data_IF_624302281682
#
_entry.id   IF_624302281682
#
_cell.length_a   1.000
_cell.length_b   1.000
_cell.length_c   1.000
_cell.angle_alpha   90.00
_cell.angle_beta   90.00
_cell.angle_gamma   90.00
#
_symmetry.space_group_name_H-M   'P 1'
#
loop_
_entity.id
_entity.type
_entity.pdbx_description
1 polymer ?
#
# COMPACT_ATOMS: atom_id res chain seq x y z
N UNK A 1 -7.41 3.00 16.97
CA UNK A 1 -6.95 3.42 15.94
C UNK A 1 -8.15 3.43 14.88
N UNK A 2 -8.39 4.80 14.43
CA UNK A 2 -9.43 5.20 13.58
C UNK A 2 -9.28 4.54 12.18
N UNK A 3 -9.80 4.74 11.41
CA UNK A 3 -9.35 4.33 9.62
C UNK A 3 -8.15 5.16 9.18
N UNK A 4 -8.50 6.32 9.74
CA UNK A 4 -8.09 7.50 9.06
C UNK A 4 -6.77 7.53 9.65
N UNK A 5 -6.50 7.44 10.65
CA UNK A 5 -5.36 7.16 11.87
C UNK A 5 -4.55 6.29 10.94
N UNK A 6 -4.91 5.03 10.83
CA UNK A 6 -4.45 4.24 10.24
C UNK A 6 -3.99 4.36 9.21
N UNK A 7 -4.86 4.94 7.93
CA UNK A 7 -4.40 4.87 6.96
C UNK A 7 -3.52 6.23 6.47
N UNK A 8 -3.61 7.45 7.77
CA UNK A 8 -2.11 8.40 7.63
C UNK A 8 -1.15 7.46 7.98
N UNK A 9 -1.05 6.43 9.33
CA UNK A 9 0.57 6.06 9.72
C UNK A 9 0.88 5.44 8.61
N UNK A 10 0.26 4.36 7.57
CA UNK A 10 0.61 3.70 6.69
C UNK A 10 1.18 4.81 5.18
N UNK A 11 -0.08 6.34 5.31
CA UNK A 11 1.17 6.99 3.97
C UNK A 11 2.32 6.99 4.86
N UNK A 12 2.37 7.84 6.00
CA UNK A 12 3.76 8.55 6.67
C UNK A 12 4.95 7.62 6.53
N UNK A 13 4.91 6.11 6.47
CA UNK A 13 5.54 4.79 7.01
C UNK A 13 5.39 4.38 5.89
N UNK A 14 4.83 4.59 5.12
CA UNK A 14 5.05 3.22 4.02
C UNK A 14 4.22 1.99 4.14
N UNK A 15 4.22 1.10 3.41
CA UNK A 15 3.59 -0.36 3.43
C UNK A 15 4.56 -1.47 3.02
N UNK A 16 4.97 -2.27 3.66
CA UNK A 16 5.69 -3.35 3.09
C UNK A 16 4.65 -4.50 2.23
N UNK A 17 4.50 -4.35 0.80
CA UNK A 17 3.70 -4.85 -0.20
C UNK A 17 4.07 -6.10 -0.58
N UNK A 18 3.38 -7.11 -0.19
CA UNK A 18 3.58 -9.02 -0.37
C UNK A 18 2.35 -9.00 -1.57
N UNK A 19 2.51 -8.57 -2.72
CA UNK A 19 1.48 -9.30 -4.24
C UNK A 19 2.25 -8.21 -5.26
N UNK A 20 1.26 -9.10 -6.31
CA UNK A 20 2.00 -8.56 -7.88
C UNK A 20 1.88 -6.92 -7.68
N UNK A 21 2.82 -6.12 -8.54
CA UNK A 21 2.57 -4.43 -8.75
C UNK A 21 2.21 -5.24 -10.12
N UNK A 22 0.98 -3.71 -10.10
CA UNK A 22 0.76 -4.09 -11.31
C UNK A 22 0.92 -3.87 -12.52
N UNK A 23 0.56 -3.31 -13.85
CA UNK A 23 1.05 -3.28 -14.89
C UNK A 23 2.05 -1.77 -14.88
N UNK A 24 3.37 -2.55 -15.13
CA UNK A 24 4.55 -1.42 -15.19
C UNK A 24 4.41 -0.78 -16.53
N UNK A 25 4.17 0.80 -16.65
CA UNK A 25 3.84 1.67 -17.92
C UNK A 25 5.52 1.78 -18.67
N UNK A 26 6.03 1.23 -19.80
CA UNK A 26 6.45 2.22 -20.35
C UNK A 26 6.47 3.38 -20.57
N UNK A 27 7.49 4.45 -19.96
CA UNK A 27 7.01 5.53 -20.32
C UNK A 27 7.60 6.39 -18.93
N UNK A 28 8.22 6.31 -18.07
CA UNK A 28 8.49 7.02 -16.70
C UNK A 28 7.32 6.53 -15.95
N UNK A 29 6.39 6.17 -15.65
CA UNK A 29 5.86 5.91 -14.47
C UNK A 29 6.11 4.25 -14.79
N UNK A 30 7.02 3.93 -13.74
CA UNK A 30 6.70 2.29 -13.64
C UNK A 30 5.97 2.12 -12.87
N UNK A 31 5.83 0.96 -12.23
CA UNK A 31 4.53 0.17 -10.93
C UNK A 31 5.03 1.42 -10.46
N UNK A 32 3.36 1.97 -9.80
CA UNK A 32 3.55 2.60 -8.87
C UNK A 32 3.99 2.76 -7.73
N UNK A 33 4.76 3.48 -7.06
CA UNK A 33 5.79 3.47 -6.03
C UNK A 33 4.69 3.37 -4.75
N UNK A 34 3.02 3.73 -5.53
CA UNK A 34 2.01 3.41 -4.14
C UNK A 34 0.73 2.63 -4.53
N UNK A 35 0.08 2.42 -3.60
CA UNK A 35 -1.27 1.49 -3.33
C UNK A 35 -2.13 2.40 -3.10
N UNK A 36 -3.09 2.14 -3.75
CA UNK A 36 -4.36 3.16 -3.45
C UNK A 36 -4.88 1.87 -2.16
N UNK A 37 -5.34 2.22 -1.00
CA UNK A 37 -5.76 1.50 0.29
C UNK A 37 -7.67 1.95 0.60
N UNK A 38 -8.37 1.08 0.63
CA UNK A 38 -9.93 1.78 1.46
C UNK A 38 -9.75 1.41 2.52
N UNK A 39 -10.07 1.83 3.32
CA UNK A 39 -10.76 1.36 4.62
C UNK A 39 -11.64 2.15 5.58
N UNK A 40 -13.00 1.97 5.66
CA UNK A 40 -14.38 2.92 6.22
C UNK A 40 -14.62 4.15 5.45
N UNK A 41 -14.58 3.55 4.10
CA UNK A 41 -14.87 4.74 2.82
C UNK A 41 -13.92 6.01 2.94
N UNK A 42 -12.82 5.38 3.21
CA UNK A 42 -12.02 6.60 3.34
C UNK A 42 -10.70 5.97 2.38
N UNK A 43 -10.12 6.73 1.20
CA UNK A 43 -9.03 5.85 0.14
C UNK A 43 -7.97 6.79 -0.02
N UNK A 44 -6.51 6.14 0.61
CA UNK A 44 -5.40 6.63 0.70
C UNK A 44 -4.14 6.13 -0.33
N UNK A 45 -3.39 7.15 -1.13
CA UNK A 45 -2.34 6.13 -1.87
C UNK A 45 -1.29 6.03 -0.79
N UNK A 46 -1.25 5.05 -0.74
CA UNK A 46 0.34 4.49 0.60
C UNK A 46 1.35 4.30 -0.02
N UNK A 47 2.75 4.32 0.13
CA UNK A 47 3.62 4.32 -0.83
C UNK A 47 4.06 2.95 -0.16
N UNK A 48 4.77 1.94 -1.37
CA UNK A 48 4.96 0.33 -1.08
C UNK A 48 6.58 0.16 -1.94
N UNK A 49 6.98 1.30 -2.25
CA UNK A 49 7.94 0.98 -3.34
C UNK A 49 9.54 1.70 -2.96
N UNK A 50 9.15 3.05 -1.45
CA UNK A 50 10.13 3.80 -1.56
C UNK A 50 10.87 3.40 -0.20
N UNK A 51 12.37 4.07 0.36
CA UNK A 51 12.81 3.75 1.45
C UNK A 51 12.10 3.57 2.85
N UNK A 52 10.64 4.39 2.82
CA UNK A 52 10.07 4.63 4.00
C UNK A 52 9.23 2.71 3.95
N UNK A 53 8.69 2.78 2.97
CA UNK A 53 7.80 1.29 3.06
C UNK A 53 9.10 -0.18 3.22
N UNK A 54 10.31 -0.01 2.80
CA UNK A 54 11.40 -1.02 3.10
C UNK A 54 11.24 -1.39 4.83
N UNK A 55 11.36 -0.33 5.58
CA UNK A 55 11.61 -0.04 6.93
C UNK A 55 10.09 -0.36 7.87
N UNK A 56 9.18 -0.30 7.15
CA UNK A 56 7.92 -0.06 7.84
C UNK A 56 7.45 -0.78 8.57
N UNK A 57 7.08 -0.69 9.58
CA UNK A 57 6.53 -1.65 10.56
C UNK A 57 5.27 -2.19 10.38
N UNK A 58 4.69 -2.01 9.41
CA UNK A 58 3.41 -2.68 8.42
C UNK A 58 3.78 -3.29 7.49
N UNK A 59 3.09 -4.91 7.20
CA UNK A 59 3.78 -5.58 6.21
C UNK A 59 1.99 -5.95 5.55
N UNK A 60 1.56 -5.91 4.68
CA UNK A 60 0.68 -6.47 3.14
C UNK A 60 0.47 -7.34 2.59
N UNK A 61 -0.68 -7.90 2.66
CA UNK A 61 -0.41 -9.49 1.84
C UNK A 61 -1.97 -9.32 1.14
N UNK A 62 -1.80 -9.24 -0.29
CA UNK A 62 -3.11 -9.55 -0.99
C UNK A 62 -3.61 -10.88 -1.14
N UNK A 63 -4.94 -10.73 -1.08
CA UNK A 63 -5.73 -12.01 -1.03
C UNK A 63 -5.55 -12.50 -2.69
N UNK A 64 -4.79 -13.66 -3.02
CA UNK A 64 -4.64 -13.98 -4.22
C UNK A 64 -6.40 -14.39 -5.42
N UNK A 65 -7.27 -14.32 -4.23
CA UNK A 65 -8.94 -14.61 -5.09
C UNK A 65 -9.94 -13.51 -4.74
N UNK A 66 -9.15 -12.35 -3.92
CA UNK A 66 -10.28 -11.21 -3.96
C UNK A 66 -9.26 -9.87 -3.98
N UNK A 67 -10.01 -8.70 -3.92
CA UNK A 67 -9.21 -7.02 -3.98
C UNK A 67 -9.00 -6.92 -2.35
N UNK A 68 -9.07 -7.67 -1.09
CA UNK A 68 -8.58 -7.72 -0.38
C UNK A 68 -7.10 -7.48 0.23
N UNK A 69 -7.18 -6.94 1.42
CA UNK A 69 -5.38 -6.87 1.59
C UNK A 69 -5.50 -6.59 3.12
N UNK A 70 -4.71 -7.99 3.53
CA UNK A 70 -4.49 -8.16 5.21
C UNK A 70 -3.30 -7.23 5.78
N UNK A 71 -3.32 -6.35 6.34
CA UNK A 71 -2.53 -5.24 6.98
C UNK A 71 -1.79 -6.00 8.40
N UNK A 72 -1.20 -6.64 8.84
CA UNK A 72 0.10 -7.02 9.50
C UNK A 72 1.07 -6.09 10.54
#
# INVERSE_FOLDING_TARGET
MSAIQLLTDLQCNGLKWDGEFGLSRKGGAGPSDHKALSLDGQTMMIPVLNLAAQESPYSAKADPDSDQVIVI
#
